data_IF_151278289755
#
_entry.id   IF_151278289755
#
_cell.length_a   1.000
_cell.length_b   1.000
_cell.length_c   1.000
_cell.angle_alpha   90.00
_cell.angle_beta   90.00
_cell.angle_gamma   90.00
#
_symmetry.space_group_name_H-M   'P 1'
#
loop_
_entity.id
_entity.type
_entity.pdbx_description
1 polymer ?
#
# COMPACT_ATOMS: atom_id res chain seq x y z
N UNK A 1 23.14 14.69 45.52
CA UNK A 1 23.59 14.58 43.86
C UNK A 1 23.31 15.85 43.20
N UNK A 2 24.44 16.91 43.29
CA UNK A 2 24.08 18.16 42.42
C UNK A 2 24.08 17.43 41.11
N UNK A 3 23.07 17.73 40.07
CA UNK A 3 22.93 17.86 38.69
C UNK A 3 23.83 18.99 38.22
N UNK A 4 24.93 18.60 37.54
CA UNK A 4 25.45 19.86 36.60
C UNK A 4 24.59 20.20 35.72
N UNK A 5 23.82 20.93 35.38
CA UNK A 5 22.73 21.54 34.95
C UNK A 5 23.95 22.11 33.33
N UNK A 6 24.50 22.49 34.11
CA UNK A 6 25.56 23.42 32.35
C UNK A 6 26.29 22.27 31.47
N UNK A 7 26.73 21.17 32.36
CA UNK A 7 26.82 19.80 31.26
C UNK A 7 25.82 19.34 30.68
N UNK A 8 24.73 19.14 31.48
CA UNK A 8 22.71 18.91 31.07
C UNK A 8 22.79 19.94 29.88
N UNK A 9 22.82 21.18 29.96
CA UNK A 9 22.23 22.00 28.39
C UNK A 9 23.36 21.42 27.41
N UNK A 10 24.46 21.94 27.59
CA UNK A 10 25.33 21.16 26.63
C UNK A 10 24.79 20.10 25.91
N UNK A 11 24.55 18.98 26.53
CA UNK A 11 24.10 17.51 25.87
C UNK A 11 22.67 17.99 25.24
N UNK A 12 21.88 18.73 26.04
CA UNK A 12 20.72 18.87 25.11
C UNK A 12 20.42 19.39 24.14
N UNK A 13 21.50 20.45 23.85
CA UNK A 13 21.61 21.26 22.61
C UNK A 13 22.39 20.60 21.75
N UNK A 14 23.64 20.03 22.04
CA UNK A 14 23.62 19.12 21.04
C UNK A 14 22.88 17.90 20.44
N UNK A 15 21.80 17.27 21.39
CA UNK A 15 20.74 16.04 21.00
C UNK A 15 19.90 16.56 20.24
N UNK A 16 19.56 18.42 19.97
CA UNK A 16 18.82 18.58 19.63
C UNK A 16 19.15 19.40 18.13
N UNK A 17 19.93 19.58 18.12
CA UNK A 17 20.68 20.03 16.45
C UNK A 17 20.97 18.78 15.87
N UNK A 18 21.35 17.50 16.37
CA UNK A 18 21.17 16.02 15.71
C UNK A 18 19.81 15.38 15.01
N UNK A 19 18.86 15.91 16.37
CA UNK A 19 17.27 15.29 16.08
C UNK A 19 16.96 16.44 14.56
N UNK A 20 16.95 17.77 14.74
CA UNK A 20 16.99 18.75 13.51
C UNK A 20 17.27 18.39 12.27
N UNK A 21 18.87 17.87 12.44
CA UNK A 21 18.78 17.53 10.83
C UNK A 21 18.47 16.07 10.61
N UNK A 22 18.19 14.86 11.76
CA UNK A 22 17.62 13.60 11.09
C UNK A 22 15.92 14.29 10.77
N UNK A 23 15.37 14.74 11.15
CA UNK A 23 14.08 15.61 10.97
C UNK A 23 14.29 15.91 9.39
N UNK A 24 15.07 16.86 8.97
CA UNK A 24 15.23 17.51 7.61
C UNK A 24 16.15 16.38 6.81
N UNK A 25 16.23 14.86 7.27
CA UNK A 25 16.89 14.18 6.40
C UNK A 25 15.69 13.63 6.10
N UNK A 26 14.92 12.57 7.10
CA UNK A 26 13.63 12.05 6.98
C UNK A 26 12.64 12.65 6.00
N UNK A 27 12.29 14.06 6.17
CA UNK A 27 11.62 15.09 5.53
C UNK A 27 12.03 14.34 3.83
N UNK A 28 13.17 15.24 3.47
CA UNK A 28 13.38 14.51 2.22
C UNK A 28 13.26 13.85 1.61
N UNK A 29 13.40 12.27 2.31
CA UNK A 29 13.27 11.06 1.46
C UNK A 29 11.48 10.93 1.74
N UNK A 30 11.06 10.96 2.48
CA UNK A 30 9.40 11.05 2.59
C UNK A 30 8.89 11.97 1.28
N UNK A 31 9.62 12.77 0.64
CA UNK A 31 9.75 13.94 0.05
C UNK A 31 9.56 12.88 -1.43
N UNK A 32 11.08 12.45 -1.91
CA UNK A 32 11.50 11.19 -2.89
C UNK A 32 10.61 10.41 -3.26
N UNK A 33 9.96 9.72 -1.66
CA UNK A 33 9.25 8.64 -2.03
C UNK A 33 7.77 8.66 -2.73
N UNK A 34 7.32 9.63 -2.18
CA UNK A 34 6.10 10.37 -2.42
C UNK A 34 6.23 10.67 -4.10
N UNK A 35 7.21 11.60 -4.75
CA UNK A 35 7.38 11.92 -5.76
C UNK A 35 7.64 10.44 -7.05
N UNK A 36 8.56 9.78 -6.29
CA UNK A 36 8.49 8.18 -6.98
C UNK A 36 7.22 7.35 -7.39
N UNK A 37 6.44 7.36 -5.82
CA UNK A 37 5.48 7.12 -5.90
C UNK A 37 4.29 7.45 -7.10
N UNK A 38 4.40 8.73 -7.25
CA UNK A 38 3.44 9.89 -7.97
C UNK A 38 3.69 9.18 -9.73
N UNK A 39 5.14 9.38 -9.74
CA UNK A 39 5.67 8.71 -11.40
C UNK A 39 4.98 7.52 -11.49
N UNK A 40 5.22 6.48 -10.51
CA UNK A 40 4.69 4.90 -10.76
C UNK A 40 2.99 4.32 -10.71
N UNK A 41 2.41 5.53 -9.81
CA UNK A 41 0.57 5.98 -9.83
C UNK A 41 0.89 6.32 -11.54
N UNK A 42 0.91 7.14 -11.81
CA UNK A 42 0.91 7.27 -13.12
C UNK A 42 1.36 6.75 -14.34
N UNK A 43 2.35 6.04 -14.59
CA UNK A 43 2.85 4.95 -15.31
C UNK A 43 2.03 4.02 -15.58
N UNK A 44 1.55 3.48 -14.02
CA UNK A 44 0.61 2.30 -14.34
C UNK A 44 -0.96 2.48 -15.18
N UNK A 45 -1.24 3.68 -14.84
CA UNK A 45 -2.70 4.53 -15.41
C UNK A 45 -3.17 3.33 -16.51
N UNK A 46 -2.52 3.54 -17.46
CA UNK A 46 -3.67 2.26 -18.31
C UNK A 46 -3.84 0.74 -18.62
N UNK A 47 -3.23 0.79 -16.73
CA UNK A 47 -3.21 -0.91 -16.80
C UNK A 47 -4.73 -0.91 -15.58
N UNK A 48 -4.53 -0.10 -14.68
CA UNK A 48 -5.25 -0.20 -13.71
C UNK A 48 -6.61 0.48 -14.07
N UNK A 49 -6.78 1.56 -15.42
CA UNK A 49 -8.32 1.21 -16.27
C UNK A 49 -8.46 0.62 -16.78
N UNK A 50 -7.55 -0.22 -17.29
CA UNK A 50 -8.10 -1.49 -18.11
C UNK A 50 -8.95 -2.44 -17.32
N UNK A 51 -8.32 -3.16 -15.76
CA UNK A 51 -8.64 -3.60 -14.58
C UNK A 51 -10.04 -3.51 -14.18
N UNK A 52 -9.92 -1.85 -14.54
CA UNK A 52 -11.57 -1.09 -13.82
C UNK A 52 -12.44 -1.31 -15.11
N UNK A 53 -12.45 -1.65 -16.54
CA UNK A 53 -13.12 -1.59 -17.17
C UNK A 53 -13.40 -3.22 -17.39
N UNK A 54 -12.53 -3.97 -17.41
CA UNK A 54 -12.79 -5.43 -17.48
C UNK A 54 -13.22 -6.22 -15.90
N UNK A 55 -13.52 -5.34 -14.77
CA UNK A 55 -14.22 -5.65 -13.98
C UNK A 55 -13.22 -6.48 -13.48
N UNK A 56 -12.20 -6.52 -13.18
CA UNK A 56 -10.76 -7.24 -12.73
C UNK A 56 -10.36 -7.04 -11.12
N UNK A 57 -10.83 -7.80 -10.35
CA UNK A 57 -10.12 -7.41 -8.82
C UNK A 57 -8.82 -7.06 -8.77
N UNK A 58 -8.37 -6.03 -7.96
CA UNK A 58 -6.71 -5.59 -7.62
C UNK A 58 -6.78 -6.58 -6.60
N UNK A 59 -5.47 -6.98 -6.52
CA UNK A 59 -4.72 -8.17 -5.41
C UNK A 59 -3.36 -7.74 -5.20
N UNK A 60 -2.88 -8.41 -4.48
CA UNK A 60 -1.54 -7.74 -3.54
C UNK A 60 -0.52 -8.93 -3.78
N UNK A 61 0.38 -9.05 -3.81
CA UNK A 61 1.64 -10.65 -3.05
C UNK A 61 1.58 -10.44 -1.77
N UNK A 62 1.30 -9.68 -1.18
CA UNK A 62 1.06 -10.01 0.40
C UNK A 62 0.25 -9.56 1.11
N UNK A 63 -1.27 -9.24 0.90
CA UNK A 63 -2.32 -8.76 1.30
C UNK A 63 -3.39 -9.87 0.60
N UNK A 64 -4.05 -10.52 1.70
CA UNK A 64 -4.83 -11.57 1.17
C UNK A 64 -5.92 -10.66 0.19
N UNK A 65 -6.25 -9.66 0.85
CA UNK A 65 -8.04 -8.99 0.64
C UNK A 65 -7.52 -8.55 -0.70
N UNK A 66 -8.87 -8.69 -1.88
CA UNK A 66 -9.22 -7.98 -3.37
C UNK A 66 -10.14 -6.90 -3.10
N UNK A 67 -9.98 -6.20 -3.93
CA UNK A 67 -11.21 -5.08 -4.38
C UNK A 67 -11.27 -4.61 -5.49
N UNK A 68 -12.28 -4.05 -6.14
CA UNK A 68 -12.79 -3.46 -7.04
C UNK A 68 -12.54 -2.16 -7.28
N UNK A 69 -12.15 -1.16 -6.48
CA UNK A 69 -11.64 0.03 -6.16
C UNK A 69 -10.18 0.60 -7.34
N UNK A 70 -9.47 -0.12 -6.89
CA UNK A 70 -7.92 0.31 -7.31
C UNK A 70 -6.75 -0.65 -7.07
N UNK A 71 -5.67 -0.44 -7.35
CA UNK A 71 -4.34 -0.71 -6.85
C UNK A 71 -4.17 -0.63 -5.13
N UNK A 72 -3.96 -1.90 -4.43
CA UNK A 72 -3.62 -1.95 -2.75
C UNK A 72 -2.08 -0.87 -2.57
N UNK A 73 -2.06 -0.31 -1.70
CA UNK A 73 -1.08 0.51 -1.62
C UNK A 73 -0.90 0.34 -0.47
N UNK A 74 -1.64 -0.88 0.59
CA UNK A 74 -0.72 -1.11 1.74
C UNK A 74 -1.84 -1.69 2.70
N UNK A 75 -1.87 -2.16 3.99
CA UNK A 75 -2.93 -2.54 4.89
C UNK A 75 -2.82 -2.20 6.13
N UNK A 76 -3.14 -1.44 7.32
CA UNK A 76 -3.55 -1.90 8.72
C UNK A 76 -4.17 -3.22 8.55
N UNK A 77 -3.54 -4.12 9.27
CA UNK A 77 -4.08 -5.34 9.40
C UNK A 77 -4.94 -5.29 11.39
N UNK A 78 -4.17 -4.58 11.80
CA UNK A 78 -4.85 -4.00 13.04
C UNK A 78 -5.93 -3.84 12.73
N UNK A 79 -5.99 -2.82 12.17
CA UNK A 79 -7.28 -1.48 12.11
C UNK A 79 -8.57 -1.90 11.30
N UNK A 80 -7.77 -3.12 9.89
CA UNK A 80 -8.85 -3.95 8.99
C UNK A 80 -9.34 -2.82 7.97
N UNK A 81 -7.75 -2.08 7.74
CA UNK A 81 -8.19 -0.64 6.84
C UNK A 81 -7.37 -0.87 5.49
N UNK A 82 -7.52 -0.81 4.47
CA UNK A 82 -7.15 -0.82 3.46
C UNK A 82 -6.72 0.34 2.40
N UNK A 83 -5.40 0.66 2.12
CA UNK A 83 -4.59 1.75 1.35
C UNK A 83 -5.08 1.02 -0.05
N UNK A 84 -6.23 2.56 -1.19
CA UNK A 84 -6.08 1.62 -2.24
C UNK A 84 -5.86 3.35 -3.01
N UNK A 85 -5.39 2.81 -3.96
CA UNK A 85 -6.07 4.10 -5.37
C UNK A 85 -6.85 4.00 -5.92
N UNK A 86 -8.00 4.60 -5.43
CA UNK A 86 -9.26 4.97 -6.23
C UNK A 86 -9.14 5.46 -7.31
N UNK A 87 -9.22 4.50 -8.51
CA UNK A 87 -9.22 4.37 -10.18
C UNK A 87 -10.53 5.85 -10.23
N UNK A 88 -11.49 5.92 -9.71
CA UNK A 88 -12.22 6.70 -10.23
C UNK A 88 -12.08 8.23 -9.38
N UNK A 89 -11.98 8.12 -8.23
CA UNK A 89 -11.87 9.50 -6.82
C UNK A 89 -9.98 10.13 -7.81
N UNK A 90 -9.30 9.32 -8.38
CA UNK A 90 -7.96 9.75 -8.73
C UNK A 90 -7.00 9.82 -7.24
N UNK A 91 -7.40 9.60 -6.71
CA UNK A 91 -6.76 9.79 -5.17
C UNK A 91 -6.39 8.54 -4.08
N UNK A 92 -5.49 8.49 -2.92
CA UNK A 92 -5.28 7.47 -2.13
C UNK A 92 -6.96 7.74 -1.44
N UNK A 93 -6.98 6.72 -1.03
CA UNK A 93 -8.17 6.23 -0.32
C UNK A 93 -8.28 5.07 0.69
N UNK A 94 -8.75 5.61 1.93
CA UNK A 94 -9.03 4.42 3.10
C UNK A 94 -10.12 4.10 3.14
N UNK A 95 -10.42 2.47 2.91
CA UNK A 95 -11.02 1.87 3.05
C UNK A 95 -11.02 0.44 4.09
N UNK A 96 -12.30 0.70 4.92
CA UNK A 96 -13.02 -0.25 6.28
C UNK A 96 -12.89 -1.50 4.94
N UNK A 97 -12.79 -2.35 5.74
CA UNK A 97 -12.40 -4.05 4.91
C UNK A 97 -13.94 -4.37 4.91
N UNK A 98 -14.63 -4.20 6.07
CA UNK A 98 -15.88 -4.71 6.61
C UNK A 98 -17.07 -3.27 6.10
N UNK A 99 -17.18 -2.48 5.49
CA UNK A 99 -17.65 -1.58 5.14
C UNK A 99 -16.65 -0.80 3.85
N UNK A 100 -16.70 -1.37 2.56
CA UNK A 100 -15.81 -0.64 1.59
C UNK A 100 -16.64 0.50 0.94
N UNK A 101 -17.83 0.90 1.09
CA UNK A 101 -18.29 1.94 0.71
C UNK A 101 -18.25 3.13 1.65
N UNK A 102 -17.82 2.45 3.05
CA UNK A 102 -17.20 3.93 4.05
C UNK A 102 -15.76 4.51 3.61
N UNK A 103 -15.46 5.10 2.32
CA UNK A 103 -13.77 5.57 2.23
C UNK A 103 -13.39 6.87 2.64
N UNK A 104 -12.60 7.15 2.81
CA UNK A 104 -12.08 8.24 3.75
C UNK A 104 -10.69 8.36 2.18
N UNK A 105 -10.79 9.53 1.48
CA UNK A 105 -9.37 10.45 1.24
C UNK A 105 -8.44 10.45 2.20
N UNK A 106 -7.10 9.67 1.51
CA UNK A 106 -5.82 9.63 1.89
C UNK A 106 -4.72 10.41 1.74
N UNK A 107 -4.16 10.61 2.94
CA UNK A 107 -2.88 11.50 1.89
C UNK A 107 -1.78 10.64 1.81
N UNK A 108 -0.95 10.56 0.54
CA UNK A 108 0.11 10.02 0.21
C UNK A 108 1.11 10.26 0.74
N UNK A 109 0.90 11.00 1.12
CA UNK A 109 2.80 11.45 2.20
C UNK A 109 2.64 10.96 3.18
N UNK A 110 1.02 11.03 4.13
CA UNK A 110 0.54 10.05 4.94
C UNK A 110 0.85 8.41 5.13
N UNK A 111 0.66 8.24 3.97
CA UNK A 111 0.84 6.47 3.40
C UNK A 111 2.09 6.84 3.81
N UNK A 112 2.91 7.59 3.19
CA UNK A 112 4.56 7.09 3.07
C UNK A 112 5.45 7.60 4.74
N UNK A 113 4.87 8.05 5.38
CA UNK A 113 5.68 8.67 6.51
C UNK A 113 4.76 7.27 7.52
N UNK A 114 3.93 6.68 7.16
CA UNK A 114 3.34 5.01 8.19
C UNK A 114 4.05 3.76 7.73
N UNK A 115 4.93 4.38 6.63
CA UNK A 115 5.67 3.15 6.07
C UNK A 115 5.45 2.30 5.15
N UNK A 116 4.19 2.55 4.59
CA UNK A 116 3.59 1.70 3.55
C UNK A 116 4.32 1.93 1.93
N UNK A 117 5.72 2.92 2.18
CA UNK A 117 6.13 2.90 0.84
C UNK A 117 6.16 1.93 0.01
N UNK A 118 6.77 0.19 0.45
CA UNK A 118 7.15 -0.47 0.15
C UNK A 118 6.04 -1.54 -0.55
N UNK A 119 4.79 -1.41 0.11
CA UNK A 119 3.78 -2.09 -0.12
C UNK A 119 3.05 -1.20 -1.20
N UNK A 120 3.35 -0.19 -1.40
CA UNK A 120 2.47 0.56 -2.33
C UNK A 120 3.26 0.31 -3.85
N UNK A 121 4.85 0.14 -3.85
CA UNK A 121 5.46 -0.13 -5.08
C UNK A 121 5.17 -1.35 -5.57
N UNK A 122 4.93 -2.51 -4.65
CA UNK A 122 4.79 -4.05 -4.74
C UNK A 122 3.19 -4.03 -5.13
N UNK A 123 2.51 -3.37 -5.17
CA UNK A 123 1.07 -3.17 -5.03
C UNK A 123 0.66 -2.81 -6.48
N UNK A 124 0.86 -1.74 -6.62
CA UNK A 124 1.33 -1.13 -8.49
C UNK A 124 2.11 -2.24 -9.09
N UNK A 125 3.32 -3.17 -8.89
CA UNK A 125 4.09 -3.64 -9.85
C UNK A 125 3.18 -5.16 -10.00
N UNK A 126 2.54 -5.28 -9.33
CA UNK A 126 2.01 -6.73 -8.82
C UNK A 126 0.91 -7.03 -9.87
N UNK A 127 0.21 -5.99 -10.64
CA UNK A 127 -0.46 -5.51 -11.93
C UNK A 127 0.32 -6.27 -13.11
N UNK A 128 1.19 -6.44 -12.83
CA UNK A 128 1.84 -7.10 -14.42
C UNK A 128 1.61 -9.05 -14.36
N UNK A 129 1.36 -9.43 -13.17
CA UNK A 129 1.58 -10.19 -13.04
C UNK A 129 0.08 -10.97 -12.20
N UNK A 130 -0.94 -10.18 -12.14
CA UNK A 130 -1.99 -10.62 -11.78
C UNK A 130 -2.80 -11.61 -12.16
N UNK A 131 -2.93 -11.45 -13.12
CA UNK A 131 -4.02 -12.25 -14.56
C UNK A 131 -3.16 -13.41 -14.37
N UNK A 132 -1.70 -13.70 -14.42
CA UNK A 132 -0.72 -14.72 -14.44
C UNK A 132 -1.69 -15.74 -13.73
N UNK A 133 -1.31 -15.02 -12.46
CA UNK A 133 -1.53 -15.50 -11.38
C UNK A 133 -3.10 -16.40 -10.88
N UNK A 134 -3.84 -15.50 -11.33
CA UNK A 134 -5.33 -15.65 -11.12
C UNK A 134 -5.56 -16.64 -12.13
N UNK A 135 -4.87 -17.05 -13.12
CA UNK A 135 -4.81 -18.11 -14.06
C UNK A 135 -4.57 -19.35 -13.83
N UNK A 136 -3.58 -19.18 -13.07
CA UNK A 136 -2.56 -20.28 -12.15
C UNK A 136 -3.44 -20.91 -11.37
N UNK A 137 -4.29 -20.33 -10.11
CA UNK A 137 -5.14 -20.20 -9.36
C UNK A 137 -6.30 -21.08 -9.77
N UNK A 138 -6.92 -20.53 -10.88
CA UNK A 138 -8.27 -21.04 -11.57
C UNK A 138 -7.86 -22.45 -12.28
N UNK A 139 -6.83 -23.02 -12.77
CA UNK A 139 -6.76 -24.03 -13.38
C UNK A 139 -6.60 -24.84 -12.04
N UNK A 140 -5.96 -24.95 -11.18
CA UNK A 140 -5.73 -25.95 -10.13
C UNK A 140 -6.91 -26.04 -9.19
N UNK A 141 -7.77 -24.97 -9.14
CA UNK A 141 -9.39 -25.09 -9.05
C UNK A 141 -10.18 -25.59 -9.76
N UNK A 142 -10.53 -25.57 -10.80
CA UNK A 142 -10.99 -26.47 -12.30
C UNK A 142 -10.57 -27.94 -12.13
N UNK A 143 -9.10 -28.08 -11.75
CA UNK A 143 -8.66 -29.90 -11.79
C UNK A 143 -8.95 -30.63 -10.57
N UNK A 144 -9.10 -29.69 -9.25
CA UNK A 144 -9.81 -30.38 -8.67
C UNK A 144 -11.44 -30.40 -8.38
N UNK A 145 -11.82 -29.68 -9.21
CA UNK A 145 -13.31 -29.43 -9.11
C UNK A 145 -13.31 -30.79 -9.83
N UNK A 146 -12.81 -31.31 -11.32
CA UNK A 146 -13.10 -32.16 -11.87
C UNK A 146 -12.82 -33.27 -11.69
N UNK A 147 -11.90 -33.70 -10.41
CA UNK A 147 -11.72 -34.70 -9.77
C UNK A 147 -12.56 -34.85 -8.68
N UNK A 148 -13.42 -34.00 -8.51
CA UNK A 148 -14.50 -34.52 -7.38
C UNK A 148 -15.58 -34.76 -8.07
N UNK A 149 -16.30 -34.14 -9.27
CA UNK A 149 -17.15 -34.73 -10.14
C UNK A 149 -17.03 -36.59 -10.51
N UNK A 150 -15.57 -36.27 -10.76
CA UNK A 150 -15.59 -37.53 -11.50
C UNK A 150 -15.49 -38.87 -10.30
N UNK A 151 -15.90 -38.60 -8.88
CA UNK A 151 -15.54 -39.87 -7.67
C UNK A 151 -16.92 -40.50 -7.61
N UNK A 152 -18.13 -39.38 -8.20
CA UNK A 152 -19.08 -39.38 -7.86
C UNK A 152 -20.30 -39.64 -9.32
N UNK A 153 -19.49 -40.27 -10.08
CA UNK A 153 -19.74 -40.64 -11.68
C UNK A 153 -19.54 -42.26 -12.03
#
# INVERSE_FOLDING_TARGET
MQIDTTSLLAKLKKEKLTLDSTIEEYNSLVLEQVHFLKGLISSYEPVYEWFKKEEIEFAHPEISIRTFIGPILGCDEDELELFVFDVNAKSVAKVYVNDPDDKENYNLSKLVREGYFLQAVEGLMYLESTLSQYNKHNKEVVEAARKELNKVQ
#
